data_IF_960674831396
#
_entry.id   IF_960674831396
#
_cell.length_a   1.000
_cell.length_b   1.000
_cell.length_c   1.000
_cell.angle_alpha   90.00
_cell.angle_beta   90.00
_cell.angle_gamma   90.00
#
_symmetry.space_group_name_H-M   'P 1'
#
loop_
_entity.id
_entity.type
_entity.pdbx_description
1 polymer ?
#
# COMPACT_ATOMS: atom_id res chain seq x y z
N UNK A 1 -8.66 -56.27 29.03
CA UNK A 1 -7.13 -55.45 28.48
C UNK A 1 -7.15 -54.04 28.33
N UNK A 2 -7.03 -53.54 29.05
CA UNK A 2 -7.27 -52.16 29.12
C UNK A 2 -6.14 -51.43 28.89
N UNK A 3 -5.99 -50.47 27.70
CA UNK A 3 -4.82 -49.48 27.37
C UNK A 3 -4.91 -48.50 27.93
N UNK A 4 -4.14 -48.40 29.34
CA UNK A 4 -3.62 -47.12 29.71
C UNK A 4 -3.78 -45.93 28.76
N UNK A 5 -4.34 -44.87 29.39
CA UNK A 5 -4.28 -43.12 29.61
C UNK A 5 -3.54 -42.87 30.63
N UNK A 6 -1.96 -42.46 30.43
CA UNK A 6 -1.59 -41.25 30.86
C UNK A 6 -1.88 -40.35 30.24
N UNK A 7 -2.23 -39.03 31.34
CA UNK A 7 -1.98 -37.54 30.68
C UNK A 7 -0.39 -37.30 31.20
N UNK A 8 0.04 -36.40 30.63
CA UNK A 8 1.29 -35.39 31.07
C UNK A 8 1.45 -34.63 30.34
N UNK A 9 1.54 -33.17 31.14
CA UNK A 9 1.61 -31.56 30.91
C UNK A 9 1.66 -31.46 29.18
N UNK A 10 1.10 -29.62 29.14
CA UNK A 10 1.75 -29.56 27.98
C UNK A 10 3.41 -28.20 28.62
N UNK A 11 4.51 -28.46 27.45
CA UNK A 11 4.95 -27.86 27.24
C UNK A 11 5.04 -26.48 27.13
N UNK A 12 4.77 -25.23 28.25
CA UNK A 12 5.19 -23.94 27.72
C UNK A 12 6.46 -23.49 27.25
N UNK A 13 6.36 -23.02 25.89
CA UNK A 13 8.08 -22.55 25.40
C UNK A 13 7.82 -21.36 25.22
N UNK A 14 8.07 -19.88 25.98
CA UNK A 14 8.59 -19.18 25.59
C UNK A 14 8.73 -18.05 24.06
N UNK A 15 7.13 -17.87 23.83
CA UNK A 15 6.85 -17.19 22.91
C UNK A 15 6.34 -15.85 23.11
N UNK A 16 6.20 -15.39 24.05
CA UNK A 16 5.41 -13.87 24.44
C UNK A 16 6.41 -12.92 24.56
N UNK A 17 7.56 -13.29 25.36
CA UNK A 17 8.27 -12.36 26.13
C UNK A 17 9.27 -11.64 24.40
N UNK A 18 9.32 -12.33 23.85
CA UNK A 18 10.04 -11.68 22.58
C UNK A 18 9.18 -10.45 22.02
N UNK A 19 7.77 -10.55 21.77
CA UNK A 19 6.89 -9.65 21.16
C UNK A 19 6.81 -8.45 22.10
N UNK A 20 6.48 -8.99 23.44
CA UNK A 20 6.12 -7.98 24.29
C UNK A 20 7.87 -6.65 24.07
N UNK A 21 8.62 -7.39 24.18
CA UNK A 21 10.34 -6.79 24.68
C UNK A 21 10.15 -5.72 23.12
N UNK A 22 10.17 -5.77 21.60
CA UNK A 22 10.27 -5.64 20.63
C UNK A 22 9.06 -4.50 20.81
N UNK A 23 7.66 -4.07 21.04
CA UNK A 23 6.88 -3.58 21.34
C UNK A 23 7.08 -2.28 22.50
N UNK A 24 7.26 -2.70 23.39
CA UNK A 24 8.42 -1.89 24.44
C UNK A 24 9.55 -0.83 23.70
N UNK A 25 10.11 -1.31 23.43
CA UNK A 25 11.53 -0.87 22.55
C UNK A 25 11.12 0.27 21.66
N UNK A 26 10.32 0.06 21.08
CA UNK A 26 9.73 0.88 20.53
C UNK A 26 8.26 1.75 20.87
N UNK A 27 8.18 1.58 21.85
CA UNK A 27 7.37 2.57 22.90
C UNK A 27 7.99 3.54 23.57
N UNK A 28 9.14 3.02 23.97
CA UNK A 28 9.91 3.99 24.38
C UNK A 28 10.62 4.62 23.93
N UNK A 29 11.07 4.23 22.78
CA UNK A 29 11.80 5.34 21.04
C UNK A 29 11.30 6.47 21.22
N UNK A 30 9.73 6.02 21.05
CA UNK A 30 8.87 7.45 21.02
C UNK A 30 8.86 8.41 22.20
N UNK A 31 9.02 7.55 23.39
CA UNK A 31 8.34 8.37 25.03
C UNK A 31 9.55 9.42 25.18
N UNK A 32 10.97 9.14 24.99
CA UNK A 32 12.20 10.27 25.05
C UNK A 32 12.14 11.02 24.08
N UNK A 33 11.34 11.59 23.75
CA UNK A 33 11.17 12.83 22.91
C UNK A 33 9.77 13.86 23.14
N UNK A 34 9.95 14.86 24.43
CA UNK A 34 9.45 15.91 24.80
C UNK A 34 9.30 16.51 23.63
N UNK A 35 8.45 16.60 22.99
CA UNK A 35 7.36 17.14 21.43
C UNK A 35 7.08 18.88 22.28
N UNK A 36 7.83 19.55 21.52
CA UNK A 36 7.59 21.10 21.78
C UNK A 36 6.46 20.58 20.55
N UNK A 37 5.16 20.87 21.19
CA UNK A 37 3.61 21.29 20.35
C UNK A 37 3.34 22.51 19.98
N UNK A 38 4.38 23.29 19.81
CA UNK A 38 4.31 24.87 19.12
C UNK A 38 4.52 25.07 17.48
N UNK A 39 4.49 24.10 17.33
CA UNK A 39 5.12 24.28 15.85
C UNK A 39 4.13 23.25 14.53
N UNK A 40 3.35 22.42 14.98
CA UNK A 40 1.60 21.82 14.61
C UNK A 40 0.88 22.86 14.19
N UNK A 41 0.49 23.94 15.31
CA UNK A 41 -0.43 25.09 15.08
C UNK A 41 -0.47 26.13 14.10
N UNK A 42 0.97 26.25 13.31
CA UNK A 42 1.09 27.09 12.78
C UNK A 42 0.46 27.05 11.34
N UNK A 43 0.24 25.28 10.93
CA UNK A 43 -0.38 25.21 8.86
C UNK A 43 -1.80 24.94 9.32
N UNK A 44 -2.76 25.36 10.53
CA UNK A 44 -4.16 24.99 10.68
C UNK A 44 -4.67 26.06 10.10
N UNK A 45 -4.01 27.14 10.14
CA UNK A 45 -5.44 28.51 9.76
C UNK A 45 -5.29 29.03 8.18
N UNK A 46 -4.01 28.48 7.75
CA UNK A 46 -4.39 28.81 5.57
C UNK A 46 -5.60 27.79 5.30
N UNK A 47 -6.81 28.40 4.43
CA UNK A 47 -7.47 27.91 3.61
C UNK A 47 -8.43 26.64 3.53
N UNK A 48 -9.23 26.45 4.90
CA UNK A 48 -10.36 26.16 4.90
C UNK A 48 -11.60 26.57 4.97
N UNK A 49 -11.52 27.85 4.98
CA UNK A 49 -12.66 29.01 4.75
C UNK A 49 -13.07 29.15 3.44
N UNK A 50 -13.38 27.83 2.69
CA UNK A 50 -13.57 28.02 1.16
C UNK A 50 -15.37 27.33 1.38
N UNK A 51 -16.14 28.01 0.50
CA UNK A 51 -17.42 27.30 0.54
C UNK A 51 -17.72 26.59 -0.99
N UNK A 52 -17.82 25.34 -1.12
CA UNK A 52 -17.82 24.37 -2.25
C UNK A 52 -19.13 24.28 -2.41
N UNK A 53 -19.45 24.49 -3.55
CA UNK A 53 -20.91 23.98 -4.28
C UNK A 53 -21.49 23.03 -4.63
N UNK A 54 -22.23 22.10 -3.85
CA UNK A 54 -22.40 21.04 -3.63
C UNK A 54 -23.66 20.60 -4.31
N UNK A 55 -23.99 22.09 -4.79
CA UNK A 55 -25.85 21.45 -5.43
C UNK A 55 -25.75 20.53 -6.66
N UNK A 56 -24.52 20.12 -7.50
CA UNK A 56 -24.57 18.99 -8.04
C UNK A 56 -23.89 17.97 -7.80
N UNK A 57 -23.73 17.20 -6.62
CA UNK A 57 -23.02 16.26 -6.36
C UNK A 57 -24.41 14.73 -6.96
N UNK A 58 -24.01 14.54 -7.24
CA UNK A 58 -25.04 13.15 -8.20
C UNK A 58 -24.24 11.65 -7.28
N UNK A 59 -25.16 11.00 -6.87
CA UNK A 59 -25.08 9.66 -7.01
C UNK A 59 -23.75 8.90 -8.13
N UNK A 60 -23.01 7.72 -7.61
CA UNK A 60 -22.34 7.47 -8.99
C UNK A 60 -23.09 6.21 -9.51
N UNK A 61 -24.66 6.63 -9.47
CA UNK A 61 -25.43 5.86 -10.34
C UNK A 61 -25.63 6.13 -11.99
N UNK A 62 -24.29 4.65 -12.47
CA UNK A 62 -24.07 4.69 -13.81
C UNK A 62 -25.20 4.03 -14.67
N UNK A 63 -25.98 4.88 -15.22
CA UNK A 63 -26.89 4.51 -16.44
C UNK A 63 -25.87 3.83 -17.48
N UNK A 64 -24.91 3.59 -17.51
CA UNK A 64 -23.82 2.98 -18.66
C UNK A 64 -23.07 1.98 -16.87
N UNK A 65 -22.92 0.82 -16.87
CA UNK A 65 -22.38 0.22 -15.94
C UNK A 65 -20.73 0.03 -16.25
N UNK A 66 -20.22 0.90 -16.09
CA UNK A 66 -18.79 1.14 -16.14
C UNK A 66 -18.16 0.32 -14.66
N UNK A 67 -17.59 -0.40 -14.53
CA UNK A 67 -16.70 -0.88 -13.76
C UNK A 67 -15.34 -0.25 -13.90
N UNK A 68 -15.13 0.34 -12.73
CA UNK A 68 -13.69 0.39 -12.69
C UNK A 68 -12.83 -0.21 -11.55
N UNK A 69 -11.54 -0.38 -12.38
CA UNK A 69 -10.33 -1.26 -12.11
C UNK A 69 -9.03 0.17 -11.35
N UNK A 70 -8.54 0.21 -10.18
CA UNK A 70 -7.54 0.90 -10.00
C UNK A 70 -6.30 -0.05 -10.05
N UNK A 71 -5.34 -0.08 -10.61
CA UNK A 71 -4.02 -0.86 -10.75
C UNK A 71 -3.42 0.21 -9.86
N UNK A 72 -2.83 -0.16 -8.57
CA UNK A 72 -1.45 0.05 -8.02
C UNK A 72 -0.25 -0.43 -8.09
N UNK A 73 1.00 0.44 -8.75
CA UNK A 73 1.94 -0.49 -9.05
C UNK A 73 2.86 -0.11 -8.27
N UNK A 74 3.48 -1.23 -6.97
CA UNK A 74 4.04 -0.98 -6.26
C UNK A 74 5.94 -0.98 -6.41
N UNK A 75 6.43 -0.06 -6.22
CA UNK A 75 8.09 0.87 -6.68
C UNK A 75 8.79 -0.75 -5.58
N UNK A 76 9.61 -1.67 -6.41
CA UNK A 76 10.41 -2.64 -5.68
C UNK A 76 11.46 -2.32 -5.27
N UNK A 77 11.62 -1.31 -5.03
CA UNK A 77 13.40 -1.23 -4.13
C UNK A 77 12.36 -0.68 -2.44
N UNK A 78 13.90 -1.75 -1.82
CA UNK A 78 13.61 -1.51 -0.62
C UNK A 78 13.40 -0.89 0.49
N UNK A 79 13.53 0.65 -0.06
CA UNK A 79 13.28 1.94 0.35
C UNK A 79 12.01 2.05 0.95
N UNK A 80 11.29 1.93 0.07
CA UNK A 80 9.15 1.94 -0.05
C UNK A 80 8.84 0.69 1.01
N UNK A 81 9.37 -0.20 1.22
CA UNK A 81 8.90 -1.49 1.89
C UNK A 81 8.62 -1.48 3.29
N UNK A 82 9.03 0.30 3.78
CA UNK A 82 8.56 0.42 4.63
C UNK A 82 7.10 0.88 5.32
N UNK A 83 6.54 1.32 3.69
CA UNK A 83 5.44 2.23 3.65
C UNK A 83 4.51 1.52 2.84
N UNK A 84 4.62 0.39 1.98
CA UNK A 84 3.81 -0.51 1.33
C UNK A 84 2.77 -0.81 1.89
N UNK A 85 3.08 -0.78 3.40
CA UNK A 85 1.36 -1.76 4.29
C UNK A 85 0.04 -0.33 4.51
N UNK A 86 0.57 0.93 4.03
CA UNK A 86 -0.22 1.42 3.96
C UNK A 86 -1.40 1.47 2.73
N UNK A 87 -0.74 0.66 1.77
CA UNK A 87 -1.73 0.71 0.47
C UNK A 87 -2.24 -0.89 0.34
N UNK A 88 -1.79 -1.58 1.08
CA UNK A 88 -2.70 -3.13 1.15
C UNK A 88 -4.24 -2.68 1.56
N UNK A 89 -4.88 -3.63 1.10
CA UNK A 89 -6.19 -3.55 1.32
C UNK A 89 -6.95 -4.84 1.20
N UNK A 90 -7.37 -5.13 2.39
CA UNK A 90 -8.62 -6.32 2.31
C UNK A 90 -9.64 -6.49 1.23
N UNK A 91 -10.55 -5.56 0.71
CA UNK A 91 -10.52 -6.03 -0.94
C UNK A 91 -10.01 -5.86 -2.03
N UNK A 92 -8.86 -5.94 -2.02
CA UNK A 92 -7.79 -6.34 -2.99
C UNK A 92 -7.27 -7.60 -3.20
N UNK A 93 -7.17 -7.69 -4.77
CA UNK A 93 -6.28 -8.81 -5.43
C UNK A 93 -5.00 -8.23 -5.91
N UNK A 94 -4.06 -9.50 -6.01
CA UNK A 94 -2.95 -9.10 -6.32
C UNK A 94 -2.22 -9.28 -7.10
N UNK A 95 -1.49 -8.81 -8.77
CA UNK A 95 -0.75 -9.31 -9.12
C UNK A 95 0.93 -9.39 -8.55
N UNK A 96 1.28 -10.77 -8.26
CA UNK A 96 2.40 -10.75 -8.26
C UNK A 96 3.65 -11.08 -9.32
N UNK A 97 4.45 -10.26 -9.76
CA UNK A 97 5.53 -10.84 -10.61
C UNK A 97 6.96 -10.74 -10.43
N UNK A 98 7.07 -11.91 -11.10
CA UNK A 98 8.39 -12.80 -10.58
C UNK A 98 9.27 -12.89 -11.95
N UNK A 99 10.72 -12.74 -12.04
CA UNK A 99 11.29 -13.31 -13.33
C UNK A 99 12.04 -14.43 -13.03
N UNK A 100 11.17 -14.58 -13.85
CA UNK A 100 11.76 -16.30 -14.27
C UNK A 100 13.18 -17.18 -14.87
N UNK A 101 13.86 -15.75 -15.58
CA UNK A 101 15.14 -16.16 -15.75
C UNK A 101 15.67 -16.13 -14.48
N UNK A 102 15.79 -15.96 -13.18
CA UNK A 102 16.17 -16.15 -12.09
C UNK A 102 15.95 -17.27 -11.06
N UNK A 103 17.25 -17.76 -10.70
CA UNK A 103 17.59 -19.25 -9.97
C UNK A 103 16.52 -18.39 -8.43
N UNK A 104 15.71 -19.04 -7.66
CA UNK A 104 15.27 -18.68 -6.55
C UNK A 104 15.72 -18.69 -5.44
N UNK A 105 17.13 -19.41 -5.76
CA UNK A 105 18.17 -19.57 -4.70
C UNK A 105 19.38 -18.31 -4.78
N UNK A 106 19.61 -17.99 -5.84
CA UNK A 106 20.77 -16.69 -5.62
C UNK A 106 19.95 -15.76 -5.36
N UNK A 107 20.69 -14.22 -4.58
CA UNK A 107 21.11 -13.26 -4.60
C UNK A 107 20.31 -12.19 -5.33
N UNK A 108 19.53 -11.54 -5.29
CA UNK A 108 18.59 -10.83 -6.34
C UNK A 108 19.20 -9.57 -6.58
N UNK A 109 19.58 -9.12 -7.73
CA UNK A 109 20.44 -8.01 -8.21
C UNK A 109 20.02 -6.93 -7.94
N UNK A 110 18.94 -6.38 -7.30
CA UNK A 110 17.97 -5.27 -7.39
C UNK A 110 17.53 -5.13 -6.03
N UNK A 111 17.79 -5.58 -5.23
CA UNK A 111 17.49 -5.72 -3.69
C UNK A 111 17.85 -4.61 -2.84
N UNK A 112 18.90 -4.12 -2.88
CA UNK A 112 19.52 -2.92 -1.62
C UNK A 112 20.52 -2.55 -2.73
N UNK A 113 20.89 -1.89 -3.01
CA UNK A 113 22.55 -0.77 -3.86
C UNK A 113 23.67 -0.89 -2.72
N UNK A 114 23.14 -0.43 -1.04
CA UNK A 114 23.66 -0.84 -0.33
C UNK A 114 24.07 -1.93 0.77
N UNK A 115 25.32 -2.50 0.96
CA UNK A 115 25.15 -3.64 1.33
C UNK A 115 25.18 -3.56 3.47
N UNK A 116 24.58 -4.93 3.80
CA UNK A 116 24.57 -4.67 5.25
C UNK A 116 23.29 -4.52 5.81
N UNK A 117 21.96 -4.01 4.69
CA UNK A 117 21.02 -4.16 5.11
C UNK A 117 19.96 -5.38 5.57
N UNK A 118 19.29 -5.21 6.06
CA UNK A 118 18.20 -6.70 6.04
C UNK A 118 17.98 -7.43 5.10
N UNK A 119 18.02 -6.42 3.48
CA UNK A 119 17.38 -6.93 2.47
C UNK A 119 18.85 -6.91 1.54
N UNK A 120 20.20 -7.06 1.78
CA UNK A 120 21.15 -6.73 0.97
C UNK A 120 21.18 -8.33 0.17
N UNK A 121 21.22 -8.96 1.46
CA UNK A 121 21.60 -10.94 0.72
C UNK A 121 20.17 -11.42 0.72
N UNK A 122 19.33 -10.62 0.70
CA UNK A 122 18.23 -11.61 -0.41
C UNK A 122 18.06 -11.98 -0.86
N UNK A 123 17.84 -13.64 -1.48
CA UNK A 123 17.22 -14.47 -2.39
C UNK A 123 16.15 -14.11 -3.08
N UNK A 124 15.92 -14.25 -4.54
CA UNK A 124 14.81 -13.98 -4.85
C UNK A 124 13.48 -14.96 -4.65
N UNK A 125 13.67 -16.09 -3.21
CA UNK A 125 12.68 -17.00 -2.95
C UNK A 125 12.10 -16.16 -1.47
N UNK A 126 13.31 -15.15 -0.86
CA UNK A 126 12.94 -14.13 0.46
C UNK A 126 12.56 -13.41 -0.44
N UNK A 127 12.45 -12.53 -1.37
CA UNK A 127 11.16 -11.46 -2.28
C UNK A 127 10.05 -12.21 -2.00
N UNK A 128 10.12 -12.78 -2.84
CA UNK A 128 8.35 -14.13 -2.90
C UNK A 128 7.93 -13.83 -1.64
N UNK A 129 8.67 -14.35 -0.94
CA UNK A 129 8.69 -14.92 0.81
C UNK A 129 7.94 -13.18 1.23
N UNK A 130 8.80 -12.84 1.13
CA UNK A 130 8.14 -11.52 2.05
C UNK A 130 6.89 -10.82 0.95
N UNK A 131 6.78 -10.19 -0.56
CA UNK A 131 5.68 -10.10 -0.84
C UNK A 131 4.64 -11.03 -0.32
N UNK A 132 4.66 -12.11 -0.29
CA UNK A 132 3.18 -12.62 -0.24
C UNK A 132 2.86 -12.53 1.33
N UNK A 133 4.25 -12.52 2.42
CA UNK A 133 4.22 -12.39 3.94
C UNK A 133 3.14 -10.66 4.30
N UNK A 134 3.66 -9.84 2.67
CA UNK A 134 3.14 -8.49 3.02
C UNK A 134 1.46 -8.85 3.00
N UNK A 135 1.43 -9.08 1.81
CA UNK A 135 -0.09 -9.53 0.80
C UNK A 135 -1.26 -10.28 2.32
N UNK A 136 -0.12 -11.59 2.68
CA UNK A 136 -1.34 -12.03 3.66
C UNK A 136 -1.44 -11.15 5.15
N UNK A 137 -0.50 -10.45 5.24
CA UNK A 137 -0.64 -9.44 6.97
C UNK A 137 -1.35 -8.22 6.48
N UNK A 138 -1.22 -7.57 5.83
CA UNK A 138 -1.94 -6.40 5.55
C UNK A 138 -2.78 -6.44 4.65
N UNK A 139 -2.89 -7.02 3.40
CA UNK A 139 -4.03 -7.16 2.14
C UNK A 139 -5.66 -8.11 3.16
N UNK A 140 -5.36 -9.20 3.06
CA UNK A 140 -5.85 -10.55 3.56
C UNK A 140 -5.03 -11.92 3.66
N UNK A 141 -5.97 -12.33 4.36
CA UNK A 141 -5.37 -14.22 4.64
C UNK A 141 -5.83 -14.88 3.77
N UNK A 142 -6.56 -14.66 2.61
CA UNK A 142 -7.60 -15.20 1.77
C UNK A 142 -7.08 -13.77 0.00
N UNK A 143 -6.53 -13.05 0.70
CA UNK A 143 -6.34 -12.52 -0.60
C UNK A 143 -5.88 -13.00 -2.01
N UNK A 144 -6.36 -12.98 -2.77
CA UNK A 144 -6.11 -13.78 -4.08
C UNK A 144 -4.74 -13.53 -4.46
N UNK A 145 -3.71 -14.41 -5.30
CA UNK A 145 -2.63 -13.85 -5.93
C UNK A 145 -2.58 -14.52 -7.32
N UNK A 146 -2.62 -13.19 -8.27
CA UNK A 146 -1.85 -13.71 -9.82
C UNK A 146 -0.69 -13.73 -10.07
N UNK A 147 -0.31 -15.09 -9.75
CA UNK A 147 1.43 -15.07 -10.07
C UNK A 147 2.15 -14.88 -11.52
N UNK A 148 2.62 -13.67 -11.97
CA UNK A 148 3.22 -13.62 -13.45
C UNK A 148 4.66 -14.09 -13.30
N UNK A 149 5.23 -15.15 -13.78
CA UNK A 149 6.50 -15.34 -14.70
C UNK A 149 6.73 -14.54 -15.64
N UNK A 150 7.40 -13.32 -15.25
CA UNK A 150 8.02 -12.48 -16.53
C UNK A 150 9.71 -13.22 -17.13
N UNK A 151 9.80 -12.70 -18.38
CA UNK A 151 10.90 -13.03 -19.22
C UNK A 151 10.94 -14.30 -19.70
N UNK A 152 9.90 -15.31 -20.06
CA UNK A 152 9.78 -16.64 -20.43
C UNK A 152 10.67 -17.13 -21.43
N UNK A 153 10.81 -15.84 -22.20
CA UNK A 153 11.56 -15.46 -23.99
C UNK A 153 13.20 -16.01 -23.56
N UNK A 154 13.56 -16.23 -21.86
CA UNK A 154 15.02 -16.05 -21.53
C UNK A 154 15.27 -17.59 -21.56
N UNK A 155 14.24 -18.41 -21.00
CA UNK A 155 14.00 -19.56 -20.41
C UNK A 155 13.98 -20.79 -21.81
N UNK A 156 14.03 -19.88 -23.36
CA UNK A 156 13.95 -20.65 -24.38
C UNK A 156 12.49 -21.62 -24.67
N UNK A 157 12.69 -22.81 -25.63
CA UNK A 157 11.46 -23.30 -25.85
C UNK A 157 10.77 -23.66 -24.63
N UNK A 158 9.59 -23.92 -24.28
CA UNK A 158 8.61 -24.12 -23.28
C UNK A 158 7.29 -25.04 -23.54
N UNK A 159 7.78 -26.17 -25.14
CA UNK A 159 6.43 -26.58 -25.18
C UNK A 159 5.37 -27.55 -23.52
N UNK A 160 3.73 -27.65 -23.56
CA UNK A 160 3.41 -27.59 -22.83
C UNK A 160 3.44 -27.05 -21.60
N UNK A 161 4.44 -25.63 -21.40
CA UNK A 161 4.54 -24.84 -20.52
C UNK A 161 5.25 -25.74 -18.81
N UNK A 162 6.45 -26.69 -19.79
CA UNK A 162 6.89 -27.79 -18.36
C UNK A 162 7.98 -26.98 -17.80
N UNK A 163 8.77 -26.20 -17.72
CA UNK A 163 9.58 -24.96 -17.39
C UNK A 163 8.98 -24.27 -16.41
N UNK A 164 7.46 -23.48 -16.74
CA UNK A 164 7.26 -22.74 -15.90
C UNK A 164 6.29 -23.53 -15.31
N UNK A 165 5.83 -24.61 -15.06
CA UNK A 165 5.23 -25.35 -13.94
C UNK A 165 6.16 -25.72 -12.88
N UNK A 166 7.28 -26.20 -13.48
CA UNK A 166 8.54 -26.38 -12.52
C UNK A 166 9.12 -25.22 -11.98
N UNK A 167 8.71 -24.17 -12.23
CA UNK A 167 9.03 -23.02 -11.32
C UNK A 167 8.33 -22.58 -10.73
N UNK A 168 6.76 -22.67 -11.23
CA UNK A 168 5.97 -22.34 -10.21
C UNK A 168 5.85 -23.44 -8.76
N UNK A 169 5.64 -25.13 -8.90
CA UNK A 169 6.61 -25.57 -7.77
C UNK A 169 7.22 -25.11 -6.80
N UNK A 170 8.00 -25.14 -7.70
CA UNK A 170 9.36 -24.79 -6.86
C UNK A 170 9.42 -23.44 -5.53
N UNK A 171 8.72 -22.52 -6.36
CA UNK A 171 8.16 -21.14 -5.35
C UNK A 171 7.35 -21.84 -4.43
N UNK A 172 6.36 -22.80 -4.57
CA UNK A 172 5.49 -23.52 -4.00
C UNK A 172 6.19 -24.06 -2.75
N UNK A 173 7.25 -24.72 -2.97
CA UNK A 173 8.21 -25.41 -2.03
C UNK A 173 9.29 -24.77 -1.55
N UNK A 174 9.52 -23.36 -1.94
CA UNK A 174 10.82 -22.77 -1.08
C UNK A 174 9.72 -21.73 -0.06
N UNK A 175 8.00 -21.38 -0.33
CA UNK A 175 7.34 -20.44 0.32
C UNK A 175 6.94 -21.03 1.54
N UNK A 176 7.01 -20.41 2.55
CA UNK A 176 6.24 -20.67 4.14
C UNK A 176 4.44 -21.41 3.98
N UNK A 177 4.01 -22.33 4.14
CA UNK A 177 3.03 -23.41 4.06
C UNK A 177 1.41 -22.49 4.26
N UNK A 178 1.85 -21.75 5.30
CA UNK A 178 0.75 -20.36 5.52
C UNK A 178 0.36 -19.69 4.01
N UNK A 179 1.41 -19.54 2.98
CA UNK A 179 1.49 -18.55 2.19
C UNK A 179 1.19 -18.96 1.07
N UNK A 180 1.43 -20.74 1.01
CA UNK A 180 0.83 -21.15 -0.56
C UNK A 180 -0.37 -20.95 -0.98
N UNK A 181 -1.49 -20.82 0.07
CA UNK A 181 -2.97 -20.62 0.07
C UNK A 181 -3.63 -19.32 -0.73
N UNK A 182 -2.03 -18.43 -1.32
CA UNK A 182 -2.38 -17.03 -2.14
C UNK A 182 -1.83 -18.24 -3.77
N UNK A 183 -1.08 -18.81 -3.63
CA UNK A 183 -0.99 -19.65 -4.91
C UNK A 183 -1.99 -20.37 -5.55
N UNK A 184 -2.22 -20.20 -7.23
CA UNK A 184 -3.10 -21.19 -7.10
C UNK A 184 -2.40 -21.26 -8.69
N UNK A 185 -2.16 -22.41 -9.14
CA UNK A 185 -1.73 -22.69 -10.73
C UNK A 185 -2.79 -22.29 -11.33
N UNK A 186 -4.11 -22.07 -11.51
CA UNK A 186 -5.09 -21.23 -12.11
C UNK A 186 -4.89 -20.22 -12.58
N UNK A 187 -3.72 -19.60 -11.70
CA UNK A 187 -4.03 -18.57 -11.50
C UNK A 187 -2.41 -18.02 -11.72
N UNK A 188 -1.73 -18.89 -12.39
CA UNK A 188 -0.41 -18.31 -12.91
C UNK A 188 -0.10 -18.60 -14.05
N UNK A 189 0.86 -17.56 -14.63
CA UNK A 189 0.98 -17.08 -16.30
C UNK A 189 2.65 -16.65 -16.29
N UNK A 190 2.97 -17.62 -17.32
CA UNK A 190 4.19 -16.97 -18.00
C UNK A 190 4.23 -16.40 -18.79
N UNK A 191 4.70 -14.87 -19.15
CA UNK A 191 4.81 -13.55 -20.38
C UNK A 191 6.03 -13.33 -20.66
N UNK A 192 6.22 -13.13 -21.86
CA UNK A 192 7.13 -12.47 -22.64
C UNK A 192 7.31 -10.70 -22.34
N UNK A 193 8.83 -10.18 -22.38
CA UNK A 193 8.73 -9.09 -22.40
C UNK A 193 8.07 -8.50 -23.68
N UNK A 194 7.46 -7.39 -24.00
CA UNK A 194 6.94 -6.76 -24.57
C UNK A 194 6.21 -7.61 -25.91
N UNK A 195 5.68 -8.55 -25.77
CA UNK A 195 5.18 -9.45 -25.93
C UNK A 195 3.20 -9.49 -25.87
N UNK A 196 2.14 -9.54 -27.10
CA UNK A 196 0.91 -9.58 -26.72
C UNK A 196 0.59 -11.23 -25.97
N UNK A 197 1.67 -12.28 -26.43
CA UNK A 197 1.46 -13.77 -26.06
C UNK A 197 1.01 -14.05 -24.50
N UNK A 198 0.12 -14.57 -24.68
CA UNK A 198 -0.19 -15.00 -23.26
C UNK A 198 -1.56 -14.08 -22.39
N UNK A 199 -1.35 -12.58 -23.11
CA UNK A 199 -1.71 -11.92 -22.19
C UNK A 199 -3.37 -11.36 -22.49
N UNK A 200 -4.08 -11.80 -23.47
CA UNK A 200 -4.95 -12.75 -23.50
C UNK A 200 -6.26 -13.22 -22.20
N UNK A 201 -5.26 -14.44 -22.00
CA UNK A 201 -5.68 -15.00 -20.86
C UNK A 201 -5.49 -14.23 -19.79
N UNK A 202 -4.51 -14.06 -19.60
CA UNK A 202 -3.83 -12.73 -18.64
C UNK A 202 -5.24 -12.40 -17.87
N UNK A 203 -5.20 -11.18 -19.14
CA UNK A 203 -6.50 -10.30 -18.75
C UNK A 203 -7.52 -10.88 -19.01
N UNK A 204 -8.41 -12.28 -19.35
CA UNK A 204 -9.15 -13.20 -18.58
C UNK A 204 -9.63 -13.50 -17.02
N UNK A 205 -8.14 -14.01 -16.58
CA UNK A 205 -8.00 -14.38 -15.54
C UNK A 205 -7.98 -12.67 -14.44
N UNK A 206 -7.38 -12.12 -14.70
CA UNK A 206 -7.62 -10.50 -13.24
C UNK A 206 -9.11 -10.28 -13.97
N UNK A 207 -9.98 -10.17 -15.17
CA UNK A 207 -11.68 -10.15 -14.38
C UNK A 207 -12.41 -11.10 -14.08
N UNK A 208 -11.74 -12.44 -14.40
CA UNK A 208 -12.26 -13.70 -13.33
C UNK A 208 -12.36 -13.38 -12.12
N UNK A 209 -10.83 -12.68 -11.58
CA UNK A 209 -10.53 -12.99 -10.10
C UNK A 209 -11.19 -11.40 -9.62
N UNK A 210 -10.96 -10.82 -10.56
CA UNK A 210 -11.94 -9.26 -9.78
C UNK A 210 -13.41 -9.61 -9.82
N UNK A 211 -13.97 -10.59 -10.64
CA UNK A 211 -15.82 -10.73 -10.88
C UNK A 211 -15.96 -11.72 -9.20
N UNK A 212 -14.83 -12.60 -8.95
CA UNK A 212 -14.79 -13.64 -7.94
C UNK A 212 -14.55 -13.22 -6.69
N UNK A 213 -14.58 -11.97 -6.57
CA UNK A 213 -14.25 -10.94 -4.83
C UNK A 213 -15.62 -11.04 -4.34
N UNK A 214 -15.90 -11.12 -3.53
CA UNK A 214 -16.90 -11.69 -2.24
C UNK A 214 -17.69 -10.38 -2.27
N UNK A 215 -16.99 -9.44 -2.29
CA UNK A 215 -17.46 -7.54 -2.50
C UNK A 215 -18.37 -7.48 -4.28
N UNK A 216 -17.87 -8.02 -4.83
CA UNK A 216 -18.37 -7.61 -6.26
C UNK A 216 -19.68 -7.64 -6.37
N UNK A 217 -20.33 -6.81 -6.52
CA UNK A 217 -21.90 -6.41 -7.31
C UNK A 217 -22.40 -5.94 -5.71
N UNK A 218 -21.78 -6.10 -4.53
CA UNK A 218 -22.59 -5.72 -3.64
C UNK A 218 -23.84 -4.33 -2.98
N UNK A 219 -24.37 -4.45 -2.56
CA UNK A 219 -24.96 -3.28 -2.57
C UNK A 219 -24.50 -2.19 -1.36
N UNK A 220 -24.40 -0.62 -1.79
CA UNK A 220 -23.86 0.25 -1.36
C UNK A 220 -24.47 1.22 -0.77
N UNK A 221 -24.65 1.90 0.05
CA UNK A 221 -25.86 3.07 0.60
C UNK A 221 -25.28 4.32 -0.77
N UNK A 222 -26.40 4.41 -0.95
CA UNK A 222 -26.15 6.02 -1.67
C UNK A 222 -25.81 6.96 -1.55
N UNK A 223 -25.83 7.44 -0.02
CA UNK A 223 -25.34 7.99 1.20
C UNK A 223 -23.41 8.21 0.78
N UNK A 224 -23.29 6.82 0.28
CA UNK A 224 -21.69 6.76 0.12
C UNK A 224 -20.88 7.20 -0.99
N UNK A 225 -21.44 7.08 -2.09
CA UNK A 225 -21.26 7.34 -3.64
C UNK A 225 -21.69 8.83 -3.61
N UNK A 226 -22.51 9.60 -2.70
CA UNK A 226 -22.49 11.03 -2.81
C UNK A 226 -21.48 11.92 -1.65
N UNK A 227 -21.32 10.55 -0.91
CA UNK A 227 -20.13 11.56 0.41
C UNK A 227 -18.28 11.19 -0.71
N UNK A 228 -18.51 10.01 -2.00
CA UNK A 228 -16.99 10.62 -2.53
C UNK A 228 -17.11 10.88 -3.80
N UNK A 229 -18.46 11.86 -4.31
CA UNK A 229 -18.61 13.11 -5.10
C UNK A 229 -18.38 14.36 -4.31
N UNK A 230 -18.38 14.15 -3.06
CA UNK A 230 -18.10 15.18 -2.31
C UNK A 230 -16.71 15.30 -1.93
N UNK A 231 -15.78 14.23 -1.45
CA UNK A 231 -14.49 14.16 -1.19
C UNK A 231 -13.77 14.26 -2.54
N UNK A 232 -14.55 14.30 -3.76
CA UNK A 232 -13.73 14.31 -5.09
C UNK A 232 -13.37 15.91 -5.17
N UNK A 233 -14.66 16.64 -4.79
CA UNK A 233 -14.52 17.59 -5.26
C UNK A 233 -14.11 18.76 -4.21
N UNK A 234 -13.71 18.21 -3.02
CA UNK A 234 -13.01 18.92 -2.27
C UNK A 234 -11.02 18.46 -2.64
N UNK A 235 -10.76 17.33 -2.94
CA UNK A 235 -9.43 16.81 -3.79
C UNK A 235 -9.26 18.05 -4.94
N UNK A 236 -10.54 18.65 -5.52
CA UNK A 236 -9.74 19.54 -6.33
C UNK A 236 -9.04 20.86 -6.33
N UNK A 237 -9.58 21.38 -4.51
CA UNK A 237 -8.61 22.45 -4.03
C UNK A 237 -7.74 21.71 -3.00
N UNK A 238 -7.81 21.08 -1.80
CA UNK A 238 -7.13 20.45 -0.86
C UNK A 238 -6.43 18.82 -1.24
N UNK A 239 -5.72 18.80 -0.68
CA UNK A 239 -4.90 17.24 -0.72
C UNK A 239 -5.18 16.17 0.61
N UNK A 240 -5.26 17.18 1.50
CA UNK A 240 -5.62 16.73 2.92
C UNK A 240 -6.84 17.54 3.56
N UNK A 241 -7.78 16.51 4.44
CA UNK A 241 -8.41 17.28 5.07
C UNK A 241 -9.15 16.84 6.45
N UNK A 242 -9.19 18.11 7.39
CA UNK A 242 -9.07 18.00 8.77
C UNK A 242 -10.59 16.79 8.77
N UNK A 243 -11.07 15.73 9.68
CA UNK A 243 -11.74 14.96 10.04
C UNK A 243 -13.37 15.66 10.80
N UNK A 244 -13.03 16.16 11.33
CA UNK A 244 -13.77 17.34 11.73
C UNK A 244 -14.12 18.42 10.90
N UNK A 245 -13.30 18.76 10.00
CA UNK A 245 -13.96 19.82 8.64
C UNK A 245 -15.07 19.14 8.19
N UNK A 246 -14.54 18.11 7.63
CA UNK A 246 -15.35 16.67 6.91
C UNK A 246 -16.20 16.99 7.63
N UNK A 247 -17.16 16.14 8.89
CA UNK A 247 -17.96 16.01 9.55
C UNK A 247 -19.06 17.34 9.36
N UNK A 248 -18.54 18.55 9.40
CA UNK A 248 -19.30 19.97 9.49
C UNK A 248 -19.72 20.00 8.14
N UNK A 249 -18.77 19.75 7.45
CA UNK A 249 -19.31 20.11 5.66
C UNK A 249 -20.28 19.32 5.42
N UNK A 250 -20.23 17.59 6.13
CA UNK A 250 -21.25 16.44 5.65
C UNK A 250 -22.51 17.09 6.21
N UNK A 251 -23.05 17.42 7.72
CA UNK A 251 -23.69 17.68 8.32
C UNK A 251 -24.94 18.51 7.75
N UNK A 252 -24.08 19.62 7.05
CA UNK A 252 -24.86 20.78 5.92
C UNK A 252 -25.43 20.09 5.03
N UNK A 253 -24.80 19.17 4.17
CA UNK A 253 -25.35 18.52 2.97
C UNK A 253 -26.43 17.17 3.59
N UNK A 254 -27.38 17.92 4.04
CA UNK A 254 -28.91 17.12 4.63
C UNK A 254 -29.22 16.06 3.18
N UNK A 255 -29.24 15.86 2.38
CA UNK A 255 -29.26 14.81 1.23
C UNK A 255 -28.11 13.78 1.12
N UNK A 256 -27.19 13.53 1.58
CA UNK A 256 -26.37 12.80 2.58
C UNK A 256 -27.37 11.53 3.13
N UNK A 257 -27.85 12.34 4.44
CA UNK A 257 -27.72 11.54 5.22
C UNK A 257 -27.02 10.46 6.50
N UNK A 258 -26.37 11.51 6.47
CA UNK A 258 -25.24 10.81 7.32
C UNK A 258 -25.42 11.54 8.76
N UNK A 259 -25.99 10.86 9.70
CA UNK A 259 -26.28 12.26 11.23
C UNK A 259 -25.21 12.06 12.39
N UNK A 260 -24.06 11.36 12.09
CA UNK A 260 -23.09 11.25 12.90
C UNK A 260 -21.83 10.60 12.57
N UNK A 261 -21.08 10.95 13.76
CA UNK A 261 -19.45 10.55 13.26
C UNK A 261 -19.38 9.16 12.78
N UNK A 262 -20.28 8.01 13.81
CA UNK A 262 -19.23 6.88 12.89
C UNK A 262 -20.56 6.22 11.93
N UNK A 263 -21.37 7.25 11.58
CA UNK A 263 -21.98 6.79 10.12
C UNK A 263 -20.81 7.33 9.35
N UNK A 264 -19.87 8.48 9.37
CA UNK A 264 -19.09 8.76 8.03
C UNK A 264 -17.77 8.12 8.24
N UNK A 265 -17.43 7.81 9.75
CA UNK A 265 -16.22 6.65 9.71
C UNK A 265 -16.55 5.40 9.32
N UNK A 266 -18.06 4.74 9.54
CA UNK A 266 -17.98 3.98 8.23
C UNK A 266 -17.92 3.94 7.14
N UNK A 267 -18.49 5.16 6.41
CA UNK A 267 -18.34 5.47 5.34
C UNK A 267 -16.59 5.93 4.43
N UNK A 268 -16.24 6.41 5.35
CA UNK A 268 -14.71 6.42 4.84
C UNK A 268 -14.01 5.42 5.00
N UNK A 269 -14.49 4.40 6.13
CA UNK A 269 -13.51 2.98 6.10
C UNK A 269 -14.33 2.05 4.88
N UNK A 270 -15.01 2.21 4.46
CA UNK A 270 -15.17 1.90 3.09
C UNK A 270 -14.52 2.41 1.69
N UNK A 271 -14.72 3.73 1.88
CA UNK A 271 -14.04 4.81 1.00
C UNK A 271 -12.67 4.37 0.87
N UNK A 272 -11.69 4.46 1.91
CA UNK A 272 -10.46 3.44 1.93
C UNK A 272 -10.01 2.45 1.40
N UNK A 273 -11.21 1.45 1.79
CA UNK A 273 -11.19 -0.25 1.92
C UNK A 273 -11.39 -0.07 0.26
N UNK A 274 -11.75 1.19 -0.83
CA UNK A 274 -11.98 1.21 -2.60
C UNK A 274 -10.76 1.81 -2.77
N UNK A 275 -9.87 1.93 -2.15
CA UNK A 275 -8.37 2.63 -2.60
C UNK A 275 -9.14 4.06 -2.91
N UNK A 276 -9.92 5.23 -2.57
CA UNK A 276 -9.90 6.62 -3.06
C UNK A 276 -9.42 7.23 -2.23
N UNK A 277 -9.41 7.25 -1.03
CA UNK A 277 -9.15 8.03 -0.37
C UNK A 277 -7.84 6.94 0.87
N UNK A 278 -6.84 7.82 1.63
CA UNK A 278 -6.20 7.15 2.85
C UNK A 278 -7.14 7.90 3.98
N UNK A 279 -7.76 6.81 5.04
CA UNK A 279 -7.92 7.08 6.34
C UNK A 279 -7.87 6.08 7.13
N UNK A 280 -7.19 6.58 8.74
CA UNK A 280 -7.36 5.69 9.64
C UNK A 280 -7.49 6.32 10.84
N UNK A 281 -8.34 5.78 11.57
CA UNK A 281 -9.26 6.46 13.26
C UNK A 281 -7.88 6.29 13.94
N UNK A 282 -7.39 7.16 14.56
CA UNK A 282 -6.86 7.87 15.87
C UNK A 282 -7.03 7.37 16.86
N UNK A 283 -6.78 7.21 18.02
CA UNK A 283 -7.59 7.23 19.19
C UNK A 283 -7.85 8.72 19.47
N UNK A 284 -7.18 9.85 19.13
CA UNK A 284 -7.74 10.77 19.23
C UNK A 284 -8.76 11.60 18.04
N UNK A 285 -9.64 11.59 17.92
CA UNK A 285 -10.06 12.34 17.34
C UNK A 285 -10.50 13.64 16.65
N UNK A 286 -9.70 14.22 17.32
CA UNK A 286 -9.08 15.67 16.73
C UNK A 286 -7.86 15.58 15.87
N UNK A 287 -7.57 14.55 15.63
CA UNK A 287 -5.91 14.09 15.50
C UNK A 287 -6.69 13.43 14.44
N UNK A 288 -7.66 12.91 13.87
CA UNK A 288 -7.89 12.71 12.55
C UNK A 288 -7.54 13.02 11.45
N UNK A 289 -7.13 13.04 10.51
CA UNK A 289 -7.26 13.12 8.78
C UNK A 289 -7.88 12.35 7.55
N UNK A 290 -8.09 12.80 6.66
CA UNK A 290 -8.06 12.23 5.24
C UNK A 290 -7.25 12.73 4.85
N UNK A 291 -6.65 11.43 4.08
CA UNK A 291 -5.58 11.89 2.93
C UNK A 291 -7.11 11.66 1.75
N UNK A 292 -6.87 12.99 0.61
CA UNK A 292 -8.04 12.87 -0.25
C UNK A 292 -7.24 12.34 -1.66
N UNK A 293 -6.40 12.40 -1.92
CA UNK A 293 -5.26 12.25 -2.71
C UNK A 293 -3.96 11.45 -2.57
N UNK A 294 -4.74 9.71 -2.87
CA UNK A 294 -3.63 8.88 -2.30
C UNK A 294 -2.16 8.84 -3.15
N UNK A 295 -2.32 10.02 -4.57
CA UNK A 295 -0.90 9.76 -5.76
C UNK A 295 -0.09 10.94 -4.54
N UNK A 296 -0.77 11.96 -4.69
CA UNK A 296 -0.43 12.96 -3.93
C UNK A 296 0.56 12.62 -2.45
N UNK A 297 0.09 11.80 -1.73
CA UNK A 297 0.79 11.30 -0.41
C UNK A 297 1.46 10.05 -1.13
N UNK A 298 1.85 9.37 -1.91
CA UNK A 298 2.43 8.52 -2.44
C UNK A 298 4.00 9.45 -2.94
N UNK A 299 3.61 10.40 -3.67
CA UNK A 299 4.73 11.16 -3.75
C UNK A 299 5.53 12.11 -2.71
N UNK A 300 4.73 12.60 -1.81
CA UNK A 300 5.27 13.00 -0.86
C UNK A 300 6.50 12.33 0.10
N UNK A 301 5.37 10.56 0.11
CA UNK A 301 6.93 10.12 0.86
C UNK A 301 7.93 9.50 -0.46
N UNK A 302 7.73 9.54 -1.56
CA UNK A 302 9.33 9.64 -2.36
C UNK A 302 9.70 11.14 -2.14
N UNK A 303 9.35 11.77 -1.78
CA UNK A 303 10.45 13.52 -1.30
C UNK A 303 10.75 13.20 0.14
N UNK A 304 10.42 12.21 0.77
CA UNK A 304 10.76 12.19 2.51
C UNK A 304 11.70 10.54 2.09
N UNK A 305 11.27 9.98 1.29
CA UNK A 305 12.13 8.46 1.68
C UNK A 305 12.70 9.17 -0.03
N UNK A 306 14.42 9.26 0.51
CA UNK A 306 15.52 9.69 -0.63
C UNK A 306 16.17 8.43 -0.86
N UNK A 307 15.57 8.19 -2.10
CA UNK A 307 16.34 7.38 -2.98
C UNK A 307 17.15 8.43 -3.84
N UNK A 308 18.27 7.95 -3.86
CA UNK A 308 19.50 8.77 -4.67
C UNK A 308 19.16 9.03 -6.53
N UNK A 309 18.26 7.82 -7.01
CA UNK A 309 17.53 8.00 -8.45
C UNK A 309 16.24 8.98 -8.47
N UNK A 310 15.65 9.23 -7.18
CA UNK A 310 14.64 10.38 -7.35
C UNK A 310 14.62 11.75 -6.83
N UNK A 311 15.38 12.21 -6.69
CA UNK A 311 16.30 13.20 -5.46
C UNK A 311 17.05 13.77 -6.66
N UNK A 312 16.03 15.05 -7.01
CA UNK A 312 17.25 15.83 -7.96
C UNK A 312 16.89 17.33 -6.83
N UNK A 313 16.75 17.37 -6.04
CA UNK A 313 16.88 19.22 -5.31
C UNK A 313 18.34 19.40 -4.69
N UNK A 314 19.27 19.84 -5.74
CA UNK A 314 20.97 20.38 -5.52
C UNK A 314 20.10 21.49 -4.19
N UNK A 315 19.49 22.57 -4.32
CA UNK A 315 19.83 23.23 -2.92
C UNK A 315 19.60 22.81 -1.69
N UNK A 316 19.07 21.62 -1.37
CA UNK A 316 18.98 20.80 -0.35
C UNK A 316 20.36 20.00 -0.11
N UNK A 317 20.88 19.39 -0.96
CA UNK A 317 22.37 18.48 -1.25
C UNK A 317 23.66 20.21 -0.45
N UNK A 318 23.07 21.07 -0.14
CA UNK A 318 24.34 21.55 0.65
C UNK A 318 23.82 22.24 1.97
N UNK A 319 23.03 21.34 2.90
CA UNK A 319 22.68 21.53 3.98
C UNK A 319 23.19 20.66 4.52
N UNK A 320 23.98 20.66 5.90
CA UNK A 320 24.67 20.12 7.26
C UNK A 320 23.18 19.08 7.69
N UNK A 321 21.87 19.49 7.67
CA UNK A 321 20.38 18.48 7.68
C UNK A 321 20.54 17.34 6.90
N UNK A 322 21.07 17.68 6.08
CA UNK A 322 21.01 16.92 4.92
C UNK A 322 21.75 15.37 4.60
N UNK A 323 22.77 16.04 5.77
CA UNK A 323 24.21 15.15 5.87
C UNK A 323 24.06 13.85 6.91
N UNK A 324 23.05 15.02 7.93
CA UNK A 324 22.08 14.66 9.47
C UNK A 324 21.58 13.49 8.86
N UNK A 325 20.58 13.86 8.03
CA UNK A 325 19.44 12.99 7.05
C UNK A 325 19.96 11.86 5.94
N UNK A 326 21.10 11.84 5.63
CA UNK A 326 21.30 10.68 4.99
C UNK A 326 22.33 9.92 5.64
N UNK A 327 23.27 10.54 6.34
CA UNK A 327 23.98 9.32 7.63
C UNK A 327 23.09 9.00 8.69
N UNK A 328 22.08 9.37 9.19
CA UNK A 328 21.42 8.93 10.35
C UNK A 328 20.32 8.60 10.17
N UNK A 329 19.51 9.19 9.01
CA UNK A 329 18.04 8.96 9.12
C UNK A 329 17.19 9.94 9.88
N UNK A 330 17.97 11.14 10.24
CA UNK A 330 16.99 12.07 11.35
C UNK A 330 16.74 13.21 9.76
N UNK A 331 15.43 13.64 10.23
CA UNK A 331 14.34 14.14 9.53
C UNK A 331 13.72 15.44 10.73
N UNK A 332 15.05 16.29 10.71
CA UNK A 332 14.70 17.81 11.18
C UNK A 332 13.87 18.26 10.49
N UNK A 333 13.75 19.25 11.90
CA UNK A 333 12.53 20.50 11.72
C UNK A 333 12.93 21.13 10.58
N UNK A 334 13.97 21.77 10.56
CA UNK A 334 14.31 22.47 9.09
C UNK A 334 14.39 21.79 7.98
N UNK A 335 14.80 20.95 8.04
CA UNK A 335 14.90 19.94 7.07
C UNK A 335 13.57 19.37 6.10
N UNK A 336 12.94 19.22 6.98
CA UNK A 336 11.00 19.05 6.81
C UNK A 336 10.64 20.32 5.86
N UNK A 337 10.74 21.75 6.61
CA UNK A 337 10.58 22.81 5.79
C UNK A 337 10.92 23.11 4.81
N UNK A 338 12.25 22.63 4.47
CA UNK A 338 12.97 22.82 3.31
C UNK A 338 12.52 22.01 2.33
N UNK A 339 11.76 20.79 2.73
CA UNK A 339 11.70 19.86 1.58
C UNK A 339 10.33 20.12 1.22
N UNK A 340 10.17 21.34 0.46
CA UNK A 340 8.54 21.95 0.15
C UNK A 340 8.38 20.55 -0.99
N UNK A 341 7.29 19.86 -0.28
CA UNK A 341 6.34 18.63 -0.83
C UNK A 341 5.81 18.89 -2.35
N UNK A 342 5.23 19.79 -1.91
CA UNK A 342 4.62 20.36 -3.24
C UNK A 342 5.26 21.33 -4.50
N UNK A 343 6.29 21.77 -4.35
CA UNK A 343 7.44 22.09 -5.07
C UNK A 343 8.28 21.09 -5.77
N UNK A 344 8.20 19.92 -4.75
CA UNK A 344 8.96 18.31 -5.35
C UNK A 344 8.48 17.55 -6.45
N UNK A 345 6.53 17.60 -5.74
CA UNK A 345 5.90 16.79 -6.65
C UNK A 345 5.99 17.72 -8.00
N UNK A 346 5.65 18.74 -8.36
CA UNK A 346 5.44 19.78 -9.61
C UNK A 346 6.80 19.25 -10.17
N UNK A 347 7.92 19.25 -9.58
CA UNK A 347 9.19 18.98 -10.38
C UNK A 347 9.39 17.31 -10.84
N UNK A 348 9.05 16.17 -10.01
CA UNK A 348 8.63 14.87 -10.15
C UNK A 348 7.73 14.88 -11.32
N UNK A 349 6.54 15.63 -11.26
CA UNK A 349 5.36 14.82 -12.49
C UNK A 349 6.26 15.77 -13.71
N UNK A 350 6.86 16.42 -13.88
CA UNK A 350 7.29 16.47 -15.37
C UNK A 350 8.54 15.79 -15.71
N UNK A 351 9.51 15.09 -14.62
CA UNK A 351 10.32 13.96 -14.97
C UNK A 351 9.19 12.55 -15.69
N UNK A 352 8.04 12.23 -15.30
CA UNK A 352 7.40 11.56 -15.71
C UNK A 352 6.80 11.34 -16.84
N UNK A 353 6.84 12.45 -17.59
CA UNK A 353 6.69 13.18 -18.99
C UNK A 353 7.35 13.02 -20.17
N UNK A 354 8.76 12.45 -19.31
CA UNK A 354 9.52 12.38 -20.29
C UNK A 354 10.65 10.92 -20.64
N UNK A 355 10.03 10.34 -20.26
CA UNK A 355 9.88 8.91 -20.15
C UNK A 355 9.23 8.09 -21.10
#
# INVERSE_FOLDING_TARGET
MEINTEKDEPCQSDSEETDHDARVLMQNAFAGSKRDTSDVSQYSEVQFSQEWDFSDYVASTNENSLKELSILDFAGQSAYYACHHIFFNPRAFYILVVDMSKDLKSRADRACDKEGLIYSDWTYADYITYWLGSIHTYGSKSAPVILVASHSESIGSDPNKKKFLEYFFEICGTVPKRLRRHLDKERAFSVEKNSDKNMKDLKKCIASTLKGQNHWGEDVPVAWTKLESVLRKIRMTVKIYPFSNLFETVKELKDLQINNEEELITALNFIHDTGVILFQKEKKEKENIVILDVQWFVDAFKCIIIDERHYENKDVDNCTDFDIYKSHGLLTGTLNRRINIDRSINKLAKYNKSE
#
